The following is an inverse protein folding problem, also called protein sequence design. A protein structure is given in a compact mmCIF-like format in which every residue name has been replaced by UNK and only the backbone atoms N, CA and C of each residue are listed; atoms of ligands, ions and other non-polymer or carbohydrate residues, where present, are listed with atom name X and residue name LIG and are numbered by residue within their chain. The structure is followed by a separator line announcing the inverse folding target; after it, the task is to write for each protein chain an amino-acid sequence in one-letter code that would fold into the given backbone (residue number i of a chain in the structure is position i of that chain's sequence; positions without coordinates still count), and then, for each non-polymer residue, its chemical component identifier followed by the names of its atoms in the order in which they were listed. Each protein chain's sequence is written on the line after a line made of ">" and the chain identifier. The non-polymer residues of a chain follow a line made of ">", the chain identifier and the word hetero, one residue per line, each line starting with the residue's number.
data_IF_860448634732
#
_entry.id   IF_860448634732
#
_cell.length_a   1.000
_cell.length_b   1.000
_cell.length_c   1.000
_cell.angle_alpha   90.00
_cell.angle_beta   90.00
_cell.angle_gamma   90.00
#
_symmetry.space_group_name_H-M   'P 1'
#
loop_
_entity.id
_entity.type
_entity.pdbx_description
1 polymer ?
#
# COMPACT_ATOMS: atom_id res chain seq x y z
N UNK A 1 10.55 18.01 -5.28
CA UNK A 1 10.31 16.52 -5.18
C UNK A 1 9.53 16.28 -3.87
N UNK A 2 8.69 15.86 -4.04
CA UNK A 2 7.36 15.53 -2.95
C UNK A 2 8.33 14.54 -2.14
N UNK A 3 9.56 14.17 -1.43
CA UNK A 3 9.81 12.65 -0.79
C UNK A 3 8.35 12.58 -0.43
N UNK A 4 8.18 10.66 -1.17
CA UNK A 4 6.67 9.98 -0.28
C UNK A 4 7.10 9.38 1.14
N UNK A 5 6.11 9.78 1.65
CA UNK A 5 6.31 9.11 3.28
C UNK A 5 6.52 7.44 3.35
N UNK A 6 7.12 6.84 3.66
CA UNK A 6 7.16 5.55 4.03
C UNK A 6 6.34 4.70 5.06
N UNK A 7 5.49 3.77 4.55
CA UNK A 7 4.96 2.78 5.86
C UNK A 7 5.67 2.11 5.85
N UNK A 8 5.96 1.96 7.28
CA UNK A 8 6.28 0.61 7.80
C UNK A 8 5.41 -0.04 8.63
N UNK A 9 5.22 -1.58 8.12
CA UNK A 9 4.35 -1.94 8.99
C UNK A 9 4.14 -3.61 9.20
N UNK A 10 3.50 -3.92 9.96
CA UNK A 10 3.83 -5.39 10.23
C UNK A 10 2.34 -5.98 10.59
N UNK A 11 1.63 -6.51 10.07
CA UNK A 11 0.46 -7.17 10.33
C UNK A 11 0.86 -8.55 11.19
N UNK A 12 -0.58 -8.34 11.94
CA UNK A 12 -0.89 -9.75 13.23
C UNK A 12 -2.77 -9.62 13.68
N UNK A 13 -2.69 -11.01 14.02
CA UNK A 13 -4.47 -11.28 14.31
C UNK A 13 -4.86 -10.98 15.66
N UNK A 14 -5.70 -9.99 15.70
CA UNK A 14 -5.64 -9.53 16.98
C UNK A 14 -6.65 -10.51 18.05
N UNK A 15 -6.01 -10.34 19.21
CA UNK A 15 -7.19 -11.42 19.78
C UNK A 15 -7.99 -11.22 20.68
N UNK A 16 -8.80 -11.72 21.55
CA UNK A 16 -9.28 -10.89 22.45
C UNK A 16 -8.48 -10.98 23.57
N UNK A 17 -8.97 -9.43 24.43
CA UNK A 17 -7.89 -8.29 25.18
C UNK A 17 -6.81 -7.51 24.52
N UNK A 18 -6.83 -7.37 23.51
CA UNK A 18 -6.03 -6.60 22.66
C UNK A 18 -6.38 -5.39 22.69
N UNK A 19 -7.49 -5.15 22.87
CA UNK A 19 -7.64 -3.16 23.11
C UNK A 19 -7.28 -3.03 24.48
N UNK A 20 -7.69 -4.17 25.36
CA UNK A 20 -7.38 -3.60 26.61
C UNK A 20 -5.64 -3.56 26.99
N UNK A 21 -5.42 -4.66 26.24
CA UNK A 21 -3.99 -4.49 26.33
C UNK A 21 -3.10 -2.95 26.02
N UNK A 22 -3.68 -2.45 25.14
CA UNK A 22 -2.80 -1.55 24.24
C UNK A 22 -3.39 -0.46 25.12
N UNK A 23 -4.27 -0.09 25.45
CA UNK A 23 -5.11 0.86 26.94
C UNK A 23 -3.83 0.69 28.32
N UNK A 24 -4.16 -0.47 28.79
CA UNK A 24 -2.78 -0.68 29.63
C UNK A 24 -1.05 -0.50 29.82
N UNK A 25 -0.78 -0.53 28.90
CA UNK A 25 0.21 0.37 27.96
C UNK A 25 0.78 1.63 27.39
N UNK A 26 -0.61 2.39 28.10
CA UNK A 26 -0.68 3.82 27.53
C UNK A 26 -0.79 4.35 26.28
N UNK A 27 -1.16 3.36 25.17
CA UNK A 27 -2.14 3.39 23.99
C UNK A 27 -3.24 4.41 24.10
N UNK A 28 -4.23 5.61 23.17
CA UNK A 28 -5.71 5.81 23.05
C UNK A 28 -5.83 5.38 22.33
N UNK A 29 -7.43 5.03 21.87
CA UNK A 29 -7.96 5.37 20.55
C UNK A 29 -8.01 6.46 20.13
N UNK A 30 -7.40 7.03 19.03
CA UNK A 30 -7.10 8.16 18.16
C UNK A 30 -8.51 8.05 17.83
N UNK A 31 -8.96 7.15 16.71
CA UNK A 31 -10.26 7.35 16.11
C UNK A 31 -10.38 6.53 15.68
N UNK A 32 -12.14 5.75 15.57
CA UNK A 32 -12.75 4.91 15.18
C UNK A 32 -13.94 5.44 13.87
N UNK A 33 -13.13 4.84 12.72
CA UNK A 33 -13.45 5.00 11.26
C UNK A 33 -13.98 3.70 10.68
N UNK A 34 -15.06 3.83 9.80
CA UNK A 34 -15.97 3.32 8.93
C UNK A 34 -15.45 3.91 7.56
N UNK A 35 -14.60 2.81 6.34
CA UNK A 35 -14.11 3.50 4.87
C UNK A 35 -14.51 1.89 4.48
N UNK A 36 -14.55 2.37 2.59
CA UNK A 36 -14.68 1.25 1.77
C UNK A 36 -13.53 2.19 0.44
N UNK A 37 -12.85 0.95 0.69
CA UNK A 37 -11.73 0.51 -0.58
C UNK A 37 -12.14 -0.07 -1.50
N UNK A 38 -12.31 0.83 -2.85
CA UNK A 38 -12.03 -0.26 -4.16
C UNK A 38 -11.13 -0.27 -4.81
N UNK A 39 -10.31 -1.42 -4.90
CA UNK A 39 -8.99 -1.95 -5.21
C UNK A 39 -8.87 -2.40 -6.87
N UNK A 40 -7.92 -1.83 -7.69
CA UNK A 40 -7.69 -1.74 -8.54
C UNK A 40 -6.67 -2.51 -9.71
N UNK A 41 -7.05 -3.22 -10.45
CA UNK A 41 -5.64 -3.96 -11.19
C UNK A 41 -6.10 -4.56 -12.69
N UNK A 42 -4.75 -4.87 -13.34
CA UNK A 42 -4.95 -5.60 -14.74
C UNK A 42 -5.30 -7.38 -14.58
N UNK A 43 -6.31 -7.74 -15.46
CA UNK A 43 -7.18 -9.05 -15.67
C UNK A 43 -5.97 -10.13 -15.22
N UNK A 44 -4.54 -9.64 -14.80
CA UNK A 44 -3.62 -10.85 -14.66
C UNK A 44 -2.82 -10.58 -13.41
N UNK A 45 -3.45 -9.87 -12.78
CA UNK A 45 -3.28 -9.35 -11.36
C UNK A 45 -1.91 -8.80 -11.04
N UNK A 46 -1.45 -8.27 -12.47
CA UNK A 46 0.10 -7.72 -12.48
C UNK A 46 0.43 -6.64 -11.18
N UNK A 47 0.06 -5.84 -10.94
CA UNK A 47 0.10 -5.00 -9.71
C UNK A 47 0.58 -5.89 -8.41
N UNK A 48 -0.67 -6.18 -7.97
CA UNK A 48 -0.98 -7.50 -6.83
C UNK A 48 0.64 -8.42 -7.12
N UNK A 49 0.61 -8.90 -8.19
CA UNK A 49 1.79 -9.69 -8.28
C UNK A 49 3.59 -8.83 -8.01
N UNK A 50 3.27 -7.67 -7.60
CA UNK A 50 4.53 -7.05 -8.23
C UNK A 50 4.62 -6.57 -6.51
N UNK A 51 4.02 -6.89 -5.68
CA UNK A 51 3.80 -6.18 -4.25
C UNK A 51 3.52 -4.36 -4.31
N UNK A 52 2.62 -4.10 -5.90
CA UNK A 52 1.52 -2.84 -5.37
C UNK A 52 0.45 -3.10 -5.70
N UNK A 53 -0.05 -2.06 -4.85
CA UNK A 53 -1.76 -1.79 -4.70
C UNK A 53 -2.46 -0.19 -4.88
N UNK A 54 -3.18 -0.56 -5.89
CA UNK A 54 -3.74 0.23 -6.66
C UNK A 54 -5.11 0.91 -5.85
N UNK A 55 -5.54 1.82 -4.98
CA UNK A 55 -7.00 1.92 -4.23
C UNK A 55 -7.62 3.17 -4.65
N UNK A 56 -8.89 3.26 -4.83
CA UNK A 56 -9.76 4.39 -4.38
C UNK A 56 -10.32 4.04 -3.22
N UNK A 57 -10.69 5.13 -2.18
CA UNK A 57 -11.13 5.22 -1.05
C UNK A 57 -12.12 6.29 -0.83
N UNK A 58 -13.05 5.55 -0.36
CA UNK A 58 -14.33 6.53 -0.39
C UNK A 58 -14.32 8.08 -0.26
N UNK A 59 -13.36 8.35 0.75
CA UNK A 59 -13.60 9.50 1.42
C UNK A 59 -11.96 10.02 1.41
N UNK A 60 -10.71 10.10 1.01
CA UNK A 60 -9.70 9.83 1.00
C UNK A 60 -8.49 10.29 -0.40
N UNK A 61 -9.47 9.66 -1.64
CA UNK A 61 -9.53 9.26 -3.19
C UNK A 61 -8.50 8.24 -3.40
N UNK A 62 -7.61 8.85 -4.55
CA UNK A 62 -6.44 8.03 -4.90
C UNK A 62 -5.08 7.70 -3.89
N UNK A 63 -4.92 5.99 -3.88
CA UNK A 63 -3.74 5.61 -2.94
C UNK A 63 -3.18 4.80 -4.00
N UNK A 64 -1.89 4.74 -4.18
CA UNK A 64 -0.58 4.17 -4.87
C UNK A 64 0.12 3.42 -3.78
N UNK A 65 0.21 2.56 -3.28
CA UNK A 65 0.97 1.59 -2.33
C UNK A 65 2.23 0.69 -3.26
N UNK A 66 3.63 1.34 -3.41
CA UNK A 66 4.58 0.77 -4.46
C UNK A 66 5.51 0.15 -3.29
N UNK A 67 5.97 -0.48 -3.69
CA UNK A 67 7.31 -1.81 -2.98
C UNK A 67 8.42 -0.53 -2.17
N UNK A 68 8.94 -1.04 -1.02
CA UNK A 68 9.64 0.04 -0.93
C UNK A 68 11.27 -0.50 -1.67
N UNK A 69 12.84 -0.21 -1.29
CA UNK A 69 13.48 -0.07 -2.20
C UNK A 69 14.06 -1.89 -2.40
N UNK A 70 13.58 -2.18 -3.39
CA UNK A 70 14.19 -4.02 -4.10
C UNK A 70 15.19 -4.55 -3.02
N UNK A 71 14.45 -5.35 -2.37
CA UNK A 71 16.21 -6.19 -1.05
C UNK A 71 16.29 -5.70 -0.05
N UNK A 72 15.57 -4.48 0.29
CA UNK A 72 16.15 -4.84 1.51
C UNK A 72 14.92 -5.09 2.76
N UNK A 73 13.78 -5.19 2.74
CA UNK A 73 12.52 -6.16 3.80
C UNK A 73 12.37 -6.94 2.99
N UNK A 74 11.02 -8.03 3.71
CA UNK A 74 10.18 -9.05 3.35
C UNK A 74 9.36 -8.47 2.84
N UNK A 75 8.40 -9.12 1.70
CA UNK A 75 6.90 -8.52 1.00
C UNK A 75 6.48 -8.21 2.25
N UNK A 76 5.17 -7.23 1.52
CA UNK A 76 4.27 -6.79 2.73
C UNK A 76 5.16 -6.05 4.10
N UNK A 77 6.18 -5.27 3.85
CA UNK A 77 7.05 -4.77 5.51
C UNK A 77 6.98 -3.39 5.16
N UNK A 78 7.12 -2.03 3.90
CA UNK A 78 7.63 -1.90 3.54
C UNK A 78 7.39 -0.88 2.36
N UNK A 79 6.48 0.28 2.47
CA UNK A 79 5.69 0.98 1.24
C UNK A 79 6.05 2.72 1.03
N UNK A 80 6.17 2.69 -0.27
CA UNK A 80 6.14 4.39 -0.50
C UNK A 80 4.14 4.60 -0.94
N UNK A 81 4.09 5.32 -0.05
CA UNK A 81 2.44 5.48 -0.02
C UNK A 81 2.66 6.93 -1.06
N UNK A 82 2.04 7.09 -2.49
CA UNK A 82 1.72 8.02 -3.83
C UNK A 82 -0.14 8.28 -3.40
N UNK A 83 -0.52 9.51 -3.26
CA UNK A 83 -1.32 9.66 -3.35
C UNK A 83 -1.88 11.12 -4.11
N UNK A 84 -0.87 11.84 -4.76
CA UNK A 84 -0.49 12.52 -5.75
C UNK A 84 -1.05 11.65 -7.20
N UNK A 85 -2.44 12.13 -7.91
CA UNK A 85 -2.54 11.22 -8.71
C UNK A 85 -1.80 11.86 -10.12
N UNK A 86 -0.71 12.44 -10.38
CA UNK A 86 0.27 12.52 -11.67
C UNK A 86 1.69 11.75 -11.06
N UNK A 87 1.68 11.66 -9.86
CA UNK A 87 2.63 10.34 -9.40
C UNK A 87 1.64 9.18 -9.26
N UNK A 88 1.19 9.04 -8.78
CA UNK A 88 0.39 7.42 -9.49
C UNK A 88 0.23 7.19 -10.37
N UNK A 89 -0.08 8.26 -11.71
CA UNK A 89 -0.05 7.86 -13.21
C UNK A 89 1.02 8.03 -13.53
N UNK A 90 2.36 8.53 -13.34
CA UNK A 90 3.82 8.33 -13.73
C UNK A 90 4.04 7.00 -13.20
N UNK A 91 4.44 6.34 -12.00
CA UNK A 91 4.62 5.23 -11.47
C UNK A 91 4.05 4.31 -12.10
N UNK A 92 2.67 3.98 -12.45
CA UNK A 92 1.90 3.24 -13.43
C UNK A 92 2.21 2.91 -14.44
N UNK A 93 2.70 4.20 -15.15
CA UNK A 93 2.93 3.79 -16.71
C UNK A 93 4.68 3.03 -16.20
N UNK A 94 5.80 3.55 -15.89
CA UNK A 94 6.60 2.78 -15.37
C UNK A 94 6.51 1.36 -14.95
N UNK A 95 5.65 0.83 -14.00
CA UNK A 95 5.69 -0.61 -13.90
C UNK A 95 4.85 -1.22 -14.91
N UNK A 96 3.82 -0.79 -15.94
CA UNK A 96 3.41 -1.06 -17.03
C UNK A 96 4.47 -1.50 -18.24
N UNK A 97 5.27 -0.16 -18.25
CA UNK A 97 6.19 -0.28 -19.15
C UNK A 97 7.38 -1.44 -19.53
N UNK A 98 7.96 -1.72 -18.35
CA UNK A 98 8.62 -2.40 -17.75
C UNK A 98 8.04 -3.70 -18.24
N UNK A 99 7.04 -3.63 -17.58
CA UNK A 99 6.46 -5.12 -18.33
C UNK A 99 6.19 -5.73 -19.42
N UNK A 100 5.89 -4.85 -20.53
CA UNK A 100 5.69 -4.83 -21.95
C UNK A 100 7.11 -5.81 -22.69
N UNK A 101 7.95 -5.70 -22.34
CA UNK A 101 9.20 -5.97 -22.68
C UNK A 101 9.77 -7.23 -22.18
N UNK A 102 9.38 -8.11 -21.52
CA UNK A 102 9.74 -9.39 -20.44
C UNK A 102 8.74 -10.37 -21.03
N UNK A 103 8.37 -10.50 -22.39
CA UNK A 103 7.98 -11.37 -22.87
C UNK A 103 9.05 -12.24 -23.50
N UNK A 104 9.17 -13.85 -23.57
CA UNK A 104 9.88 -14.77 -23.65
C UNK A 104 9.40 -15.08 -25.26
N UNK A 105 10.79 -15.00 -26.16
CA UNK A 105 10.10 -15.56 -27.63
C UNK A 105 10.02 -16.99 -27.66
#
# INVERSE_FOLDING_TARGET
>A
MAQGLIEVERKFIPGPGTEERLLELGGTLEHQVTFRDSYFDTPELSLMRADHWLRQRESSGWEFKCPGAAGVSGLHTEYVELTAEPAIVAKLCEVFWHRKWHLPS
#
